data_IF_551759138330
#
_entry.id   IF_551759138330
#
_cell.length_a   1.000
_cell.length_b   1.000
_cell.length_c   1.000
_cell.angle_alpha   90.00
_cell.angle_beta   90.00
_cell.angle_gamma   90.00
#
_symmetry.space_group_name_H-M   'P 1'
#
loop_
_entity.id
_entity.type
_entity.pdbx_description
1 polymer ?
#
# COMPACT_ATOMS: atom_id res chain seq x y z
N UNK A 1 34.13 19.91 -24.27
CA UNK A 1 33.81 19.60 -22.99
C UNK A 1 32.69 18.64 -23.18
N UNK A 2 33.04 16.96 -22.79
CA UNK A 2 31.91 16.06 -23.41
C UNK A 2 30.50 16.14 -22.23
N UNK A 3 30.25 16.04 -22.59
CA UNK A 3 28.25 15.56 -21.70
C UNK A 3 27.34 14.34 -22.42
N UNK A 4 26.94 13.93 -21.76
CA UNK A 4 25.76 12.81 -22.21
C UNK A 4 24.14 13.53 -22.51
N UNK A 5 24.09 12.82 -23.24
CA UNK A 5 22.87 13.88 -23.31
C UNK A 5 21.85 12.59 -24.42
N UNK A 6 20.52 12.85 -24.53
CA UNK A 6 19.88 12.02 -25.18
C UNK A 6 19.31 12.23 -26.86
N UNK A 7 19.82 11.55 -27.84
CA UNK A 7 19.77 12.15 -28.98
C UNK A 7 18.30 10.70 -29.73
N UNK A 8 17.81 11.39 -30.93
CA UNK A 8 17.21 10.63 -31.59
C UNK A 8 17.15 10.60 -32.95
N UNK A 9 17.56 9.36 -33.55
CA UNK A 9 17.96 8.98 -35.21
C UNK A 9 16.69 9.69 -36.30
N UNK A 10 17.35 10.55 -36.81
CA UNK A 10 15.88 11.53 -37.59
C UNK A 10 16.08 11.09 -39.01
N UNK A 11 17.28 10.69 -39.64
CA UNK A 11 17.20 9.78 -41.15
C UNK A 11 18.48 9.03 -41.08
N UNK A 12 18.34 8.22 -41.99
CA UNK A 12 19.61 7.60 -42.31
C UNK A 12 19.73 8.36 -43.85
N UNK A 13 21.28 8.87 -44.02
CA UNK A 13 21.58 9.21 -45.38
C UNK A 13 21.77 8.19 -46.43
N UNK A 14 22.17 6.55 -45.99
CA UNK A 14 22.83 5.21 -46.80
C UNK A 14 24.04 5.68 -47.11
N UNK A 15 24.93 6.86 -46.89
CA UNK A 15 25.80 7.32 -47.16
C UNK A 15 27.42 6.79 -45.71
N UNK A 16 26.51 6.23 -44.78
CA UNK A 16 26.91 5.78 -43.98
C UNK A 16 26.87 7.00 -42.21
N UNK A 17 26.45 8.20 -42.99
CA UNK A 17 26.01 9.65 -42.32
C UNK A 17 24.40 8.96 -41.86
N UNK A 18 24.05 9.53 -40.44
CA UNK A 18 22.49 9.49 -39.47
C UNK A 18 22.58 11.00 -39.60
N UNK A 19 21.60 11.61 -39.61
CA UNK A 19 20.96 12.94 -38.87
C UNK A 19 20.47 12.50 -37.67
N UNK A 20 20.43 13.67 -36.53
CA UNK A 20 20.26 13.17 -35.23
C UNK A 20 19.70 14.38 -34.69
N UNK A 21 19.05 14.42 -33.96
CA UNK A 21 18.14 15.74 -32.88
C UNK A 21 18.54 15.51 -31.75
N UNK A 22 18.51 16.24 -30.54
CA UNK A 22 18.05 16.14 -29.00
C UNK A 22 16.92 15.06 -28.60
N UNK A 23 16.74 14.71 -27.87
CA UNK A 23 15.27 14.15 -27.91
C UNK A 23 14.14 15.14 -27.34
N UNK A 24 12.81 14.93 -28.30
CA UNK A 24 12.03 16.13 -27.81
C UNK A 24 12.53 17.41 -28.88
N UNK A 25 13.60 17.42 -29.50
CA UNK A 25 13.85 19.07 -29.90
C UNK A 25 13.45 18.69 -31.83
N UNK A 26 12.90 19.76 -31.92
CA UNK A 26 11.95 20.43 -32.93
C UNK A 26 13.00 20.54 -34.55
N UNK A 27 14.11 20.38 -34.31
CA UNK A 27 15.29 20.83 -35.61
C UNK A 27 16.39 19.78 -35.29
N UNK A 28 16.68 18.84 -36.64
CA UNK A 28 18.19 18.39 -36.29
C UNK A 28 19.29 19.24 -35.52
N UNK A 29 20.23 18.50 -35.02
CA UNK A 29 21.25 19.19 -34.51
C UNK A 29 22.57 19.22 -34.71
N UNK A 30 22.57 17.92 -36.09
CA UNK A 30 24.06 17.36 -36.20
C UNK A 30 23.75 16.15 -37.05
N UNK A 31 24.74 15.97 -37.70
CA UNK A 31 25.35 15.06 -38.05
C UNK A 31 26.33 13.69 -37.30
N UNK A 32 26.13 12.22 -37.82
CA UNK A 32 26.61 11.12 -36.78
C UNK A 32 26.96 10.24 -37.83
N UNK A 33 28.45 9.33 -36.93
CA UNK A 33 29.17 8.80 -38.16
C UNK A 33 28.20 7.17 -37.99
N UNK A 34 27.67 6.32 -38.73
CA UNK A 34 27.04 4.95 -38.61
C UNK A 34 27.72 4.17 -37.44
N UNK A 35 29.03 3.85 -37.75
CA UNK A 35 29.82 3.06 -36.96
C UNK A 35 29.78 3.26 -35.64
N UNK A 36 29.09 4.08 -34.82
CA UNK A 36 29.29 4.86 -33.78
C UNK A 36 27.51 4.02 -33.29
N UNK A 37 26.55 3.52 -34.37
CA UNK A 37 25.25 3.01 -34.04
C UNK A 37 25.97 1.58 -33.49
N UNK A 38 24.87 1.12 -31.99
CA UNK A 38 24.28 -0.47 -32.54
C UNK A 38 23.89 -0.76 -33.47
N UNK A 39 23.80 -2.22 -33.42
CA UNK A 39 23.52 -2.71 -34.48
C UNK A 39 22.16 -3.08 -34.72
N UNK A 40 21.14 -2.76 -35.41
CA UNK A 40 19.72 -2.90 -35.38
C UNK A 40 18.89 -1.40 -35.25
N UNK A 41 20.12 -0.53 -35.66
CA UNK A 41 19.54 1.12 -35.64
C UNK A 41 18.62 1.50 -36.02
N UNK A 42 17.74 2.39 -35.80
CA UNK A 42 16.59 2.73 -36.43
C UNK A 42 16.30 4.06 -36.84
N UNK A 43 15.10 4.92 -37.34
CA UNK A 43 14.91 6.43 -37.71
C UNK A 43 13.73 6.00 -36.45
N UNK A 44 13.51 7.43 -35.75
CA UNK A 44 13.16 7.71 -34.37
C UNK A 44 13.61 7.03 -33.61
N UNK A 45 14.60 6.21 -32.67
CA UNK A 45 15.18 5.72 -31.99
C UNK A 45 15.94 6.66 -30.97
N UNK A 46 15.43 6.37 -29.77
CA UNK A 46 16.16 7.46 -29.22
C UNK A 46 17.00 6.55 -28.24
N UNK A 47 18.65 7.03 -28.40
CA UNK A 47 19.66 6.73 -27.64
C UNK A 47 20.34 7.93 -26.76
N UNK A 48 21.45 7.14 -26.28
CA UNK A 48 22.05 8.24 -24.92
C UNK A 48 23.49 7.90 -25.88
N UNK A 49 24.19 9.51 -26.34
CA UNK A 49 24.83 9.38 -26.43
C UNK A 49 26.06 10.58 -26.06
N UNK A 50 26.89 10.41 -26.10
CA UNK A 50 28.74 11.35 -25.04
C UNK A 50 28.77 12.29 -26.77
N UNK A 51 28.53 13.57 -26.13
CA UNK A 51 28.73 14.44 -27.23
C UNK A 51 29.79 15.62 -26.18
N UNK A 52 30.75 16.14 -28.09
CA UNK A 52 31.35 16.90 -27.59
C UNK A 52 31.13 18.56 -27.90
N UNK A 53 31.08 19.61 -27.47
CA UNK A 53 30.04 21.15 -27.39
C UNK A 53 31.49 21.81 -27.98
N UNK A 54 31.60 21.94 -28.85
CA UNK A 54 33.26 23.05 -28.99
C UNK A 54 32.48 24.23 -29.93
N UNK A 55 33.72 24.91 -30.57
CA UNK A 55 33.30 26.27 -31.27
C UNK A 55 32.47 25.90 -32.78
N UNK A 56 32.60 24.74 -33.11
CA UNK A 56 32.32 24.31 -34.71
C UNK A 56 31.08 23.67 -34.45
N UNK A 57 30.01 23.20 -33.16
CA UNK A 57 29.41 22.78 -32.91
C UNK A 57 29.10 21.95 -32.27
N UNK A 58 28.11 20.67 -32.21
CA UNK A 58 27.80 19.50 -31.32
C UNK A 58 28.38 18.39 -32.32
N UNK A 59 29.24 17.33 -31.59
CA UNK A 59 29.80 16.33 -32.61
C UNK A 59 29.42 15.33 -31.35
N UNK A 60 28.64 14.00 -31.93
CA UNK A 60 28.72 12.79 -31.28
C UNK A 60 30.01 12.07 -31.18
N UNK A 61 30.68 11.68 -30.11
CA UNK A 61 32.24 11.17 -29.75
C UNK A 61 31.52 9.52 -29.62
N UNK A 62 30.44 9.18 -29.27
CA UNK A 62 30.22 7.77 -28.68
C UNK A 62 28.10 7.77 -28.79
N UNK A 63 27.89 6.56 -29.03
CA UNK A 63 26.28 6.21 -28.65
C UNK A 63 26.62 4.91 -28.09
N UNK A 64 26.06 4.77 -26.60
CA UNK A 64 25.92 3.82 -25.43
C UNK A 64 24.78 3.32 -26.16
N UNK A 65 24.61 1.82 -26.37
CA UNK A 65 23.83 0.72 -26.52
C UNK A 65 22.36 1.27 -25.05
N UNK A 66 21.01 1.01 -26.13
CA UNK A 66 19.93 1.66 -25.08
C UNK A 66 19.79 0.74 -24.45
N UNK A 67 19.16 1.92 -23.37
CA UNK A 67 18.94 0.91 -22.08
C UNK A 67 18.05 -0.03 -21.90
N UNK A 68 18.17 -1.21 -22.26
CA UNK A 68 17.62 -2.27 -22.04
C UNK A 68 16.72 -2.10 -20.98
N UNK A 69 15.54 -1.68 -21.37
CA UNK A 69 14.24 -2.22 -20.36
C UNK A 69 14.27 -3.21 -19.77
N UNK A 70 15.26 -3.56 -18.97
CA UNK A 70 15.63 -4.67 -18.39
C UNK A 70 14.53 -4.52 -16.96
N UNK A 71 13.24 -5.18 -17.83
CA UNK A 71 11.96 -6.12 -17.22
C UNK A 71 12.75 -7.02 -16.54
N UNK A 72 14.13 -6.86 -16.53
CA UNK A 72 14.80 -8.32 -15.38
C UNK A 72 13.82 -8.59 -14.82
N UNK A 73 13.24 -9.83 -14.67
CA UNK A 73 12.03 -10.07 -13.69
C UNK A 73 12.58 -9.90 -12.58
N UNK A 74 11.53 -9.24 -11.39
CA UNK A 74 12.07 -8.83 -10.30
C UNK A 74 12.32 -9.80 -9.36
N UNK A 75 13.72 -9.64 -9.13
CA UNK A 75 14.70 -10.99 -8.51
C UNK A 75 13.97 -10.96 -7.43
N UNK A 76 13.12 -11.96 -7.02
CA UNK A 76 12.26 -11.61 -5.51
C UNK A 76 13.05 -13.14 -4.32
N UNK A 77 13.52 -12.34 -3.82
CA UNK A 77 13.76 -12.88 -2.57
C UNK A 77 12.74 -13.80 -1.82
N UNK A 78 13.45 -15.41 -1.98
CA UNK A 78 12.62 -16.39 -1.27
C UNK A 78 13.01 -16.54 -0.02
N UNK A 79 11.44 -16.05 0.54
CA UNK A 79 11.69 -16.23 2.32
C UNK A 79 11.42 -17.74 2.68
N UNK A 80 12.91 -18.23 2.91
CA UNK A 80 12.81 -19.22 3.77
C UNK A 80 12.60 -19.41 5.15
N UNK A 81 11.43 -18.74 5.57
CA UNK A 81 10.98 -19.13 6.83
C UNK A 81 10.58 -20.55 7.57
N UNK A 82 11.56 -20.86 8.63
CA UNK A 82 11.63 -22.25 8.94
C UNK A 82 10.36 -21.85 9.49
N UNK A 83 9.59 -23.59 10.15
CA UNK A 83 7.79 -23.69 10.66
C UNK A 83 7.90 -22.83 12.21
N UNK A 84 6.75 -21.96 11.96
CA UNK A 84 6.65 -21.85 13.56
C UNK A 84 6.07 -22.90 14.06
N UNK A 85 6.20 -23.07 15.10
CA UNK A 85 6.21 -23.97 16.27
C UNK A 85 4.75 -23.82 17.18
N UNK A 86 3.93 -24.04 17.18
CA UNK A 86 2.55 -23.63 18.42
C UNK A 86 2.92 -22.35 19.42
N UNK A 87 3.99 -23.31 20.08
CA UNK A 87 4.33 -22.92 21.50
C UNK A 87 5.11 -21.49 20.74
N UNK A 88 6.00 -20.77 19.92
CA UNK A 88 6.12 -19.69 19.74
C UNK A 88 4.93 -18.83 19.38
N UNK A 89 3.68 -19.14 19.10
CA UNK A 89 2.21 -18.15 18.87
C UNK A 89 1.74 -17.93 20.19
N UNK A 90 1.97 -18.50 21.75
CA UNK A 90 1.63 -17.88 22.62
C UNK A 90 2.35 -17.39 23.27
N UNK A 91 1.59 -15.31 23.11
CA UNK A 91 2.08 -14.75 24.31
C UNK A 91 1.79 -14.41 25.72
N UNK A 92 1.35 -15.23 25.95
CA UNK A 92 0.81 -15.81 27.39
C UNK A 92 1.11 -16.92 28.04
N UNK A 93 2.22 -17.15 28.87
CA UNK A 93 2.05 -18.69 29.40
C UNK A 93 1.23 -18.40 30.83
N UNK A 94 -0.13 -17.90 31.15
CA UNK A 94 -0.95 -18.67 32.30
C UNK A 94 -0.02 -19.64 33.28
N UNK A 95 0.50 -18.44 34.36
CA UNK A 95 0.89 -19.76 35.43
C UNK A 95 0.01 -20.30 36.59
N UNK A 96 -0.97 -21.21 36.26
CA UNK A 96 -1.22 -21.95 37.20
C UNK A 96 -1.33 -21.67 39.21
N UNK A 97 -1.83 -20.88 39.36
CA UNK A 97 -1.68 -20.46 40.80
C UNK A 97 -2.95 -22.01 41.72
N UNK A 98 -1.70 -22.93 42.10
CA UNK A 98 -2.19 -23.61 43.05
C UNK A 98 -3.09 -23.14 44.19
N UNK A 99 -4.21 -24.34 44.42
CA UNK A 99 -4.75 -24.02 45.56
C UNK A 99 -4.16 -24.35 47.21
N UNK A 100 -4.52 -23.11 48.18
CA UNK A 100 -4.16 -23.97 49.28
C UNK A 100 -4.96 -23.06 50.21
N UNK A 101 -5.82 -24.12 50.99
CA UNK A 101 -5.98 -24.69 52.14
C UNK A 101 -7.03 -23.33 52.56
N UNK A 102 -8.27 -24.24 53.08
CA UNK A 102 -9.31 -23.85 53.84
C UNK A 102 -8.47 -23.99 55.15
N UNK A 103 -8.25 -23.01 56.04
CA UNK A 103 -7.89 -22.97 57.61
C UNK A 103 -8.56 -21.78 58.12
N UNK A 104 -9.12 -22.03 59.39
CA UNK A 104 -9.90 -21.42 60.23
C UNK A 104 -9.26 -19.89 60.79
N UNK A 105 -10.02 -18.79 61.06
CA UNK A 105 -9.62 -17.77 62.35
C UNK A 105 -10.51 -16.83 62.25
N UNK A 106 -11.52 -17.07 63.24
CA UNK A 106 -12.41 -16.39 64.01
C UNK A 106 -11.73 -15.05 64.43
N UNK A 107 -12.23 -13.70 64.28
CA UNK A 107 -11.75 -12.69 65.30
C UNK A 107 -12.38 -11.40 64.49
N UNK A 108 -13.32 -10.60 65.19
CA UNK A 108 -13.27 -9.13 65.78
C UNK A 108 -14.49 -7.94 65.00
N UNK A 109 -15.53 -8.29 65.61
CA UNK A 109 -16.73 -6.82 65.38
C UNK A 109 -15.78 -5.87 65.98
N UNK A 110 -16.09 -4.69 65.19
CA UNK A 110 -16.21 -3.39 65.61
C UNK A 110 -15.83 -2.03 64.83
N UNK A 111 -17.39 -1.78 64.84
CA UNK A 111 -17.54 -0.16 64.96
C UNK A 111 -18.36 0.44 63.77
N UNK A 112 -19.49 0.78 63.79
CA UNK A 112 -19.72 2.09 63.36
C UNK A 112 -19.34 3.54 62.91
N UNK A 113 -19.59 4.50 62.11
CA UNK A 113 -19.48 5.03 62.14
C UNK A 113 -20.25 6.00 60.54
N UNK A 114 -21.47 6.69 60.91
CA UNK A 114 -21.86 7.95 59.70
C UNK A 114 -21.40 9.21 59.61
N UNK A 115 -20.99 10.07 58.55
CA UNK A 115 -21.26 11.34 58.42
C UNK A 115 -20.92 11.90 57.46
N UNK A 116 -21.26 12.50 56.54
CA UNK A 116 -21.94 14.01 56.07
C UNK A 116 -20.73 14.93 56.33
N UNK A 117 -20.40 15.50 55.26
CA UNK A 117 -20.14 17.00 55.17
C UNK A 117 -18.92 17.28 54.57
N UNK A 118 -18.86 18.55 53.47
CA UNK A 118 -18.44 19.72 53.08
C UNK A 118 -16.83 20.16 53.02
N UNK A 119 -16.22 20.14 52.28
CA UNK A 119 -15.80 21.44 51.57
C UNK A 119 -15.10 22.42 51.89
N UNK A 120 -14.07 22.66 51.57
CA UNK A 120 -12.49 23.77 51.79
C UNK A 120 -12.45 24.86 53.23
N UNK A 121 -11.09 24.90 53.10
CA UNK A 121 -10.30 25.43 52.83
C UNK A 121 -8.88 25.49 53.45
N UNK A 122 -7.67 26.32 52.31
CA UNK A 122 -6.51 26.71 53.54
C UNK A 122 -5.76 26.30 54.18
N UNK A 123 -4.56 25.83 54.49
CA UNK A 123 -3.56 26.33 53.81
C UNK A 123 -2.53 26.27 54.70
N UNK A 124 -1.12 26.74 54.53
CA UNK A 124 -0.06 27.42 55.17
C UNK A 124 1.73 26.89 54.86
N UNK A 125 2.56 28.05 54.41
CA UNK A 125 3.70 28.38 54.15
C UNK A 125 4.66 27.16 53.55
N UNK A 126 5.87 27.31 52.50
CA UNK A 126 6.80 28.31 52.15
C UNK A 126 7.83 28.13 52.80
N UNK A 127 9.13 28.41 52.08
CA UNK A 127 9.22 29.92 51.62
C UNK A 127 10.12 29.72 50.08
N UNK A 128 10.47 31.34 49.64
CA UNK A 128 11.25 31.83 48.29
C UNK A 128 12.40 31.84 48.35
N UNK A 129 13.55 32.02 47.32
CA UNK A 129 13.81 33.37 46.95
C UNK A 129 14.88 32.54 45.33
N UNK A 130 15.41 33.53 44.47
CA UNK A 130 15.35 34.94 44.50
C UNK A 130 14.88 35.02 42.60
N UNK A 131 14.16 36.24 42.02
CA UNK A 131 15.14 37.90 42.18
C UNK A 131 16.01 37.65 40.92
N UNK A 132 15.43 38.80 39.65
CA UNK A 132 15.32 39.90 39.69
C UNK A 132 15.14 40.06 38.23
N UNK A 133 14.27 41.69 38.18
CA UNK A 133 14.37 42.97 37.67
C UNK A 133 13.14 43.25 36.81
N UNK A 134 12.25 44.21 37.23
CA UNK A 134 11.30 44.90 36.75
C UNK A 134 11.96 46.68 36.60
N UNK A 135 11.22 47.68 36.59
CA UNK A 135 10.24 47.68 35.20
C UNK A 135 10.32 49.46 34.70
N UNK A 136 10.38 50.01 33.48
CA UNK A 136 9.26 51.02 33.61
C UNK A 136 9.15 52.23 31.98
N UNK A 137 8.33 53.02 31.48
CA UNK A 137 8.34 53.59 30.75
C UNK A 137 8.01 53.58 29.27
N UNK A 138 7.99 54.17 28.14
CA UNK A 138 7.18 55.27 28.18
C UNK A 138 6.53 55.57 26.67
N UNK A 139 5.06 55.78 26.18
CA UNK A 139 4.61 56.05 24.60
C UNK A 139 4.56 54.82 23.77
N UNK A 140 3.31 55.38 23.22
CA UNK A 140 3.01 56.01 22.37
C UNK A 140 1.60 55.62 21.72
N UNK A 141 0.26 55.86 22.18
CA UNK A 141 -1.18 55.75 21.74
C UNK A 141 -1.55 56.29 20.55
N UNK A 142 -1.69 55.70 19.49
CA UNK A 142 -2.77 56.04 18.34
C UNK A 142 -3.74 54.88 17.92
N UNK A 143 -5.37 55.17 18.73
CA UNK A 143 -6.63 54.67 17.90
C UNK A 143 -6.67 55.62 15.94
N UNK A 144 -7.06 54.61 15.25
CA UNK A 144 -7.23 54.71 14.08
C UNK A 144 -8.45 55.24 13.79
N UNK A 145 -9.20 56.43 13.40
CA UNK A 145 -10.81 56.92 13.76
C UNK A 145 -11.93 56.27 12.96
N UNK A 146 -12.90 55.94 13.36
CA UNK A 146 -14.49 55.57 12.87
C UNK A 146 -14.88 57.22 12.26
N UNK A 147 -15.38 57.55 11.17
CA UNK A 147 -15.42 58.21 10.37
C UNK A 147 -16.06 58.36 8.61
N UNK A 148 -17.37 58.33 8.73
CA UNK A 148 -18.83 58.61 8.24
C UNK A 148 -18.54 59.60 6.95
N UNK A 149 -19.81 59.19 5.93
CA UNK A 149 -20.03 59.89 4.64
C UNK A 149 -18.89 59.37 3.45
N UNK A 150 -19.92 58.75 2.26
CA UNK A 150 -21.69 58.83 1.61
C UNK A 150 -22.27 57.87 1.13
N UNK A 151 -23.74 58.59 0.46
CA UNK A 151 -24.31 57.02 -0.52
C UNK A 151 -24.18 57.49 -1.49
N UNK A 152 -23.53 56.96 -2.70
CA UNK A 152 -24.15 57.19 -4.19
C UNK A 152 -24.38 55.92 -4.59
N UNK A 153 -25.20 55.60 -5.32
CA UNK A 153 -25.83 54.39 -5.88
C UNK A 153 -25.15 54.06 -7.12
N UNK A 154 -25.28 53.02 -7.98
CA UNK A 154 -24.70 52.65 -8.94
C UNK A 154 -25.02 51.26 -9.07
N UNK A 155 -26.85 50.63 -9.82
CA UNK A 155 -26.55 49.58 -9.67
C UNK A 155 -26.22 48.73 -10.20
N UNK A 156 -25.50 47.61 -9.89
CA UNK A 156 -25.70 45.97 -10.60
C UNK A 156 -26.66 45.17 -10.00
N UNK A 157 -27.45 44.76 -10.76
CA UNK A 157 -28.06 43.78 -10.71
C UNK A 157 -27.59 42.49 -10.23
N UNK A 158 -27.30 41.68 -8.94
CA UNK A 158 -26.48 40.43 -9.13
C UNK A 158 -27.64 39.54 -10.21
N UNK A 159 -26.05 39.03 -11.04
CA UNK A 159 -26.47 38.18 -12.12
C UNK A 159 -26.91 36.75 -10.88
N UNK A 160 -28.04 35.85 -11.22
CA UNK A 160 -28.30 34.54 -11.26
C UNK A 160 -27.34 33.68 -11.56
N UNK A 161 -26.39 33.44 -10.15
CA UNK A 161 -25.34 32.45 -10.08
C UNK A 161 -26.37 31.30 -11.28
N UNK A 162 -25.71 31.21 -12.60
CA UNK A 162 -26.01 29.91 -13.47
C UNK A 162 -25.53 28.57 -12.65
N UNK A 163 -27.19 28.02 -12.40
CA UNK A 163 -26.32 26.50 -11.64
C UNK A 163 -26.17 25.81 -12.48
N UNK A 164 -24.73 25.47 -12.40
CA UNK A 164 -24.03 24.47 -13.32
C UNK A 164 -24.75 23.23 -13.02
N UNK A 165 -25.73 22.58 -13.95
CA UNK A 165 -25.60 21.36 -14.23
C UNK A 165 -24.60 20.28 -13.64
N UNK A 166 -25.49 19.39 -12.46
CA UNK A 166 -24.67 18.72 -11.42
C UNK A 166 -24.10 17.34 -12.58
N UNK A 167 -22.96 17.54 -12.89
CA UNK A 167 -22.37 16.49 -13.86
C UNK A 167 -22.90 14.90 -12.98
N UNK A 168 -23.04 13.94 -13.89
CA UNK A 168 -23.31 12.67 -13.67
C UNK A 168 -22.30 12.06 -12.85
N UNK A 169 -22.20 11.25 -11.60
CA UNK A 169 -21.62 10.88 -10.85
C UNK A 169 -20.22 9.73 -11.44
N UNK A 170 -19.30 10.14 -11.55
CA UNK A 170 -18.05 9.30 -12.59
C UNK A 170 -18.05 8.11 -11.59
N UNK A 171 -17.57 6.70 -12.25
CA UNK A 171 -18.43 5.59 -11.85
C UNK A 171 -17.29 5.17 -11.16
N UNK A 172 -17.66 4.53 -10.17
CA UNK A 172 -16.49 4.03 -8.81
C UNK A 172 -15.46 3.17 -9.50
N UNK A 173 -14.19 3.45 -9.23
CA UNK A 173 -12.92 2.44 -9.64
C UNK A 173 -13.42 1.19 -9.25
N UNK A 174 -13.13 -0.19 -10.04
CA UNK A 174 -13.13 -1.68 -9.90
C UNK A 174 -12.30 -1.79 -8.65
N UNK A 175 -12.46 -2.89 -7.66
CA UNK A 175 -11.35 -3.22 -6.42
C UNK A 175 -10.83 -3.89 -7.71
N UNK A 176 -8.70 -3.61 -7.10
CA UNK A 176 -8.83 -5.02 -7.32
C UNK A 176 -8.50 -6.42 -6.37
N UNK A 177 -8.71 -7.62 -7.50
CA UNK A 177 -8.87 -8.34 -6.65
C UNK A 177 -7.13 -9.18 -6.11
N UNK A 178 -7.10 -10.08 -5.38
CA UNK A 178 -6.15 -10.88 -5.05
C UNK A 178 -6.09 -11.70 -6.17
N UNK A 179 -5.12 -12.53 -6.75
CA UNK A 179 -4.17 -13.09 -7.92
C UNK A 179 -4.46 -14.06 -6.95
N UNK A 180 -4.60 -15.46 -7.91
CA UNK A 180 -4.61 -16.84 -7.99
C UNK A 180 -4.05 -17.57 -8.27
N UNK A 181 -2.85 -17.14 -8.74
CA UNK A 181 -1.73 -17.90 -9.18
C UNK A 181 -1.05 -19.15 -8.56
N UNK A 182 -0.52 -18.68 -6.63
CA UNK A 182 -0.60 -19.73 -6.14
C UNK A 182 -1.28 -20.56 -5.24
N UNK A 183 -2.69 -20.02 -5.02
CA UNK A 183 -3.74 -21.11 -4.61
C UNK A 183 -3.75 -22.20 -6.54
N UNK A 184 -4.08 -21.55 -7.39
CA UNK A 184 -3.87 -22.45 -8.36
C UNK A 184 -2.87 -23.35 -8.49
N UNK A 185 -1.50 -23.35 -8.25
CA UNK A 185 -0.69 -24.06 -8.14
C UNK A 185 -0.67 -25.38 -7.20
N UNK A 186 -0.99 -24.42 -6.03
CA UNK A 186 -1.17 -25.60 -4.91
C UNK A 186 -2.05 -26.85 -5.26
N UNK A 187 -3.16 -26.34 -5.27
CA UNK A 187 -4.34 -27.05 -6.23
C UNK A 187 -4.01 -27.92 -7.19
N UNK A 188 -3.05 -27.77 -8.19
CA UNK A 188 -2.51 -28.52 -9.39
C UNK A 188 -1.06 -29.54 -8.88
N UNK A 189 -0.58 -28.85 -7.57
CA UNK A 189 0.23 -29.89 -7.36
C UNK A 189 -0.40 -31.14 -6.25
N UNK A 190 -1.77 -31.37 -5.58
CA UNK A 190 -1.94 -32.53 -5.11
C UNK A 190 -2.60 -33.51 -6.04
N UNK A 191 -2.66 -34.75 -5.44
CA UNK A 191 -3.06 -35.69 -6.21
C UNK A 191 -4.41 -35.59 -6.72
N UNK A 192 -4.66 -36.33 -7.90
CA UNK A 192 -6.15 -35.50 -8.77
C UNK A 192 -7.41 -35.72 -7.72
N UNK A 193 -7.60 -37.09 -6.68
CA UNK A 193 -9.02 -36.99 -6.04
C UNK A 193 -8.69 -36.14 -5.03
N UNK A 194 -7.74 -35.71 -4.72
CA UNK A 194 -7.87 -34.28 -3.61
C UNK A 194 -7.86 -33.14 -4.26
N UNK A 195 -7.77 -33.15 -5.49
CA UNK A 195 -7.52 -31.70 -6.31
C UNK A 195 -9.67 -31.37 -5.86
N UNK A 196 -10.19 -31.96 -6.04
CA UNK A 196 -11.67 -32.11 -6.07
C UNK A 196 -12.26 -31.78 -4.60
N UNK A 197 -11.70 -32.53 -3.96
CA UNK A 197 -11.53 -31.84 -2.38
C UNK A 197 -10.84 -30.32 -2.38
N UNK A 198 -10.19 -30.25 -3.07
CA UNK A 198 -9.23 -28.94 -2.60
C UNK A 198 -10.29 -27.79 -3.07
N UNK A 199 -10.25 -28.18 -4.57
CA UNK A 199 -11.42 -26.96 -5.02
C UNK A 199 -13.10 -26.94 -4.39
N UNK A 200 -13.48 -27.79 -4.08
CA UNK A 200 -15.03 -27.60 -3.28
C UNK A 200 -14.44 -27.23 -1.79
N UNK A 201 -13.20 -27.62 -1.20
CA UNK A 201 -13.46 -26.33 -0.38
C UNK A 201 -12.85 -25.14 -0.37
N UNK A 202 -12.46 -24.44 -1.47
CA UNK A 202 -12.03 -22.88 -1.99
C UNK A 202 -13.42 -21.80 -2.69
N UNK A 203 -14.15 -23.37 -2.50
CA UNK A 203 -15.73 -22.43 -2.88
C UNK A 203 -16.55 -22.16 -1.80
N UNK A 204 -16.09 -23.13 -0.85
CA UNK A 204 -17.06 -22.79 0.41
C UNK A 204 -16.55 -23.23 2.16
N UNK A 205 -15.08 -23.78 1.98
CA UNK A 205 -14.68 -24.51 3.37
C UNK A 205 -15.18 -25.82 3.47
N UNK A 206 -14.92 -26.61 4.77
CA UNK A 206 -15.35 -27.55 5.29
C UNK A 206 -17.31 -27.89 5.37
N UNK A 207 -17.77 -26.52 5.25
CA UNK A 207 -19.27 -26.95 4.97
C UNK A 207 -20.05 -27.14 3.70
N UNK A 208 -19.02 -26.54 2.66
CA UNK A 208 -18.99 -27.09 0.70
C UNK A 208 -18.85 -28.50 0.65
N UNK A 209 -17.78 -29.15 1.42
CA UNK A 209 -17.31 -30.43 1.23
C UNK A 209 -18.34 -31.24 1.84
N UNK A 210 -18.89 -31.21 2.77
CA UNK A 210 -19.90 -31.74 3.37
C UNK A 210 -21.36 -32.30 2.55
N UNK A 211 -21.80 -30.74 2.21
CA UNK A 211 -22.70 -30.49 1.36
C UNK A 211 -22.68 -31.33 -0.43
N UNK A 212 -21.57 -31.02 -0.28
CA UNK A 212 -21.15 -32.00 -1.89
C UNK A 212 -21.13 -33.44 -1.71
N UNK A 213 -21.06 -33.66 -0.33
CA UNK A 213 -20.72 -35.89 0.02
C UNK A 213 -22.00 -36.22 0.14
N UNK A 214 -23.15 -35.34 0.97
CA UNK A 214 -24.44 -35.54 0.96
C UNK A 214 -25.06 -35.39 -0.22
N UNK A 215 -25.34 -34.33 -1.35
CA UNK A 215 -25.80 -34.12 -2.67
C UNK A 215 -25.27 -35.77 -3.31
N UNK A 216 -23.42 -36.22 -3.42
CA UNK A 216 -23.60 -37.11 -4.24
C UNK A 216 -24.03 -38.38 -3.47
N UNK A 217 -24.35 -38.45 -2.30
CA UNK A 217 -24.93 -39.87 -1.56
C UNK A 217 -26.56 -39.66 -1.91
N UNK A 218 -27.18 -38.91 -1.84
CA UNK A 218 -28.58 -38.71 -2.37
C UNK A 218 -28.53 -39.22 -3.72
N UNK A 219 -28.19 -38.19 -4.87
CA UNK A 219 -27.64 -39.00 -6.37
C UNK A 219 -27.24 -40.30 -6.38
N UNK A 220 -26.45 -41.07 -5.51
CA UNK A 220 -26.05 -42.22 -5.27
C UNK A 220 -27.42 -43.54 -5.08
N UNK A 221 -27.54 -42.72 -3.56
CA UNK A 221 -28.81 -43.62 -3.47
C UNK A 221 -29.98 -43.40 -4.23
N UNK A 222 -30.45 -42.94 -5.04
CA UNK A 222 -31.58 -42.60 -6.60
C UNK A 222 -30.76 -43.31 -7.74
N UNK A 223 -29.64 -43.85 -7.87
CA UNK A 223 -29.40 -44.70 -8.43
C UNK A 223 -28.84 -45.44 -8.34
N UNK A 224 -29.01 -46.45 -7.42
CA UNK A 224 -29.26 -47.75 -6.85
C UNK A 224 -27.94 -48.10 -6.32
N UNK A 225 -26.46 -46.73 -6.29
CA UNK A 225 -25.26 -47.17 -5.76
C UNK A 225 -24.67 -47.62 -4.59
N UNK A 226 -23.73 -47.52 -4.41
CA UNK A 226 -23.03 -46.85 -3.19
C UNK A 226 -22.56 -45.53 -2.35
N UNK A 227 -23.16 -45.58 -1.13
CA UNK A 227 -22.93 -44.04 -0.50
C UNK A 227 -21.99 -43.98 -0.48
N UNK A 228 -20.91 -42.90 -0.57
CA UNK A 228 -19.50 -42.78 0.03
C UNK A 228 -19.58 -41.70 1.41
N UNK A 229 -18.52 -42.62 2.45
CA UNK A 229 -18.44 -41.98 3.70
C UNK A 229 -17.82 -41.12 3.52
N UNK A 230 -18.44 -39.74 4.49
CA UNK A 230 -18.27 -38.26 4.34
C UNK A 230 -16.81 -37.92 5.45
N UNK A 231 -16.89 -38.99 6.37
CA UNK A 231 -15.81 -38.70 7.58
C UNK A 231 -14.76 -38.32 6.77
N UNK A 232 -13.77 -39.50 6.20
CA UNK A 232 -12.43 -39.61 5.38
C UNK A 232 -12.35 -38.18 4.64
N UNK A 233 -13.33 -38.20 4.23
CA UNK A 233 -13.17 -37.02 3.33
C UNK A 233 -12.88 -35.56 3.79
N UNK A 234 -13.53 -35.30 4.54
CA UNK A 234 -13.59 -33.85 5.96
C UNK A 234 -12.15 -34.09 6.22
N UNK A 235 -12.06 -35.23 6.83
CA UNK A 235 -10.47 -35.43 7.61
C UNK A 235 -9.26 -34.93 6.33
N UNK A 236 -9.56 -35.58 5.48
CA UNK A 236 -8.64 -34.93 4.05
C UNK A 236 -8.83 -33.23 3.99
N UNK A 237 -10.45 -32.66 3.67
CA UNK A 237 -10.39 -31.15 3.71
C UNK A 237 -9.94 -30.55 4.90
N UNK A 238 -10.05 -30.47 5.99
CA UNK A 238 -9.52 -30.90 7.21
C UNK A 238 -7.80 -30.41 7.49
N UNK A 239 -6.89 -31.46 6.87
CA UNK A 239 -6.00 -31.48 6.19
C UNK A 239 -5.54 -30.58 5.23
N UNK A 240 -5.84 -30.23 4.07
CA UNK A 240 -5.67 -29.23 3.43
C UNK A 240 -5.39 -28.05 3.56
N UNK A 241 -6.93 -27.52 4.58
CA UNK A 241 -7.35 -26.18 4.40
C UNK A 241 -6.44 -25.40 5.13
N UNK A 242 -5.02 -25.24 6.04
CA UNK A 242 -4.34 -24.60 5.80
C UNK A 242 -3.39 -23.99 5.20
N UNK A 243 -2.98 -24.91 4.06
CA UNK A 243 -2.41 -24.62 3.30
C UNK A 243 -2.86 -23.88 2.08
N UNK A 244 -4.04 -24.42 1.98
CA UNK A 244 -4.86 -23.55 1.17
C UNK A 244 -5.47 -22.31 1.25
N UNK A 245 -5.09 -22.08 2.41
CA UNK A 245 -5.36 -20.47 3.28
C UNK A 245 -4.16 -19.73 3.30
N UNK A 246 -2.90 -20.29 3.16
CA UNK A 246 -1.77 -19.62 3.39
C UNK A 246 -1.43 -19.57 1.75
N UNK A 247 -1.78 -19.96 0.67
CA UNK A 247 -1.88 -19.99 -0.78
C UNK A 247 -2.56 -18.58 -1.59
#
# INVERSE_FOLDING_TARGET
>A
MSRRIDIELTSDRGDGSWTWRAAGAKQPKGVLRGDLLPDGAAVGQQLRAEVDSGLDGTEVVAVLPPKEKNRAEVQTLELISRPVRDEDLVTSKLAGRGGRDRDRGDRGDRGDRRGRGDRRDRGDRGPRRDGDRGPRGEGDRRPRPEGDRGPRGGGRPDRPRRERPTEPPKPKPKRLRAGRTHRKAAVAALEGPEQVIAEQLLVGGIPAVRQAVEKQNEQARLAGGREVAAEPLLAIAERLLPDLRAA
#
